data_IF_721176526215
#
_entry.id   IF_721176526215
#
_cell.length_a   1.000
_cell.length_b   1.000
_cell.length_c   1.000
_cell.angle_alpha   90.00
_cell.angle_beta   90.00
_cell.angle_gamma   90.00
#
_symmetry.space_group_name_H-M   'P 1'
#
loop_
_entity.id
_entity.type
_entity.pdbx_description
1 polymer ?
#
# COMPACT_ATOMS: atom_id res chain seq x y z
N UNK A 1 36.43 -6.42 24.14
CA UNK A 1 36.12 -6.43 22.17
C UNK A 1 34.38 -6.79 22.92
N UNK A 2 33.46 -6.24 23.75
CA UNK A 2 32.34 -6.72 24.21
C UNK A 2 31.10 -5.71 23.90
N UNK A 3 31.79 -4.20 23.55
CA UNK A 3 30.52 -3.55 23.13
C UNK A 3 29.88 -3.45 21.80
N UNK A 4 29.95 -4.59 20.87
CA UNK A 4 29.97 -4.47 19.48
C UNK A 4 28.43 -6.13 19.65
N UNK A 5 28.58 -7.13 20.41
CA UNK A 5 27.59 -7.45 20.38
C UNK A 5 26.37 -6.89 21.32
N UNK A 6 26.31 -5.74 21.92
CA UNK A 6 24.93 -5.51 22.63
C UNK A 6 24.56 -3.92 21.94
N UNK A 7 25.39 -3.61 20.77
CA UNK A 7 24.90 -2.41 19.81
C UNK A 7 23.55 -3.63 18.72
N UNK A 8 24.07 -4.54 18.32
CA UNK A 8 23.53 -5.16 17.63
C UNK A 8 22.32 -6.11 18.43
N UNK A 9 22.32 -6.62 18.82
CA UNK A 9 21.47 -6.81 20.13
C UNK A 9 20.63 -5.92 20.12
N UNK A 10 20.61 -4.91 20.46
CA UNK A 10 19.23 -3.45 20.40
C UNK A 10 18.88 -2.81 19.16
N UNK A 11 20.30 -3.11 18.24
CA UNK A 11 19.42 -2.43 17.06
C UNK A 11 18.49 -3.67 17.00
N UNK A 12 18.72 -5.10 16.54
CA UNK A 12 17.47 -5.83 16.47
C UNK A 12 16.01 -6.27 16.91
N UNK A 13 16.58 -5.79 18.22
CA UNK A 13 15.16 -5.52 19.33
C UNK A 13 14.59 -4.51 18.53
N UNK A 14 15.05 -2.59 18.45
CA UNK A 14 14.51 -2.16 18.33
C UNK A 14 13.27 -1.84 16.63
N UNK A 15 14.20 -2.45 15.30
CA UNK A 15 13.89 -2.38 14.37
C UNK A 15 12.98 -3.66 14.47
N UNK A 16 12.67 -4.46 15.05
CA UNK A 16 11.51 -5.53 15.17
C UNK A 16 10.45 -5.48 15.63
N UNK A 17 10.71 -4.07 16.52
CA UNK A 17 9.75 -3.25 17.45
C UNK A 17 8.55 -2.53 16.62
N UNK A 18 9.92 -1.59 15.94
CA UNK A 18 9.07 -0.72 14.48
C UNK A 18 8.68 -1.42 14.05
N UNK A 19 8.86 -2.59 13.20
CA UNK A 19 8.02 -3.37 12.21
C UNK A 19 6.54 -3.69 13.03
N UNK A 20 6.64 -4.22 14.53
CA UNK A 20 5.61 -4.75 15.05
C UNK A 20 4.64 -3.46 15.14
N UNK A 21 4.83 -2.82 15.93
CA UNK A 21 4.28 -1.56 15.62
C UNK A 21 3.55 -0.77 14.61
N UNK A 22 4.71 -1.03 13.04
CA UNK A 22 3.79 -0.90 11.64
C UNK A 22 2.57 -2.05 11.38
N UNK A 23 3.13 -3.05 11.42
CA UNK A 23 2.19 -3.96 11.76
C UNK A 23 1.03 -3.92 11.80
N UNK A 24 1.27 -3.95 13.41
CA UNK A 24 -0.57 -3.14 13.91
C UNK A 24 -1.07 -2.22 13.69
N UNK A 25 -0.06 -1.17 13.21
CA UNK A 25 -0.86 0.14 12.73
C UNK A 25 -1.50 -0.40 11.11
N UNK A 26 -1.16 -0.88 10.47
CA UNK A 26 -1.91 -1.83 9.23
C UNK A 26 -2.76 -2.24 9.35
N UNK A 27 -2.76 -3.20 10.13
CA UNK A 27 -3.92 -4.63 10.42
C UNK A 27 -4.94 -3.63 11.38
N UNK A 28 -4.90 -2.88 12.51
CA UNK A 28 -5.81 -1.73 12.79
C UNK A 28 -6.66 -0.92 11.54
N UNK A 29 -6.12 -0.37 10.58
CA UNK A 29 -6.55 0.48 9.39
C UNK A 29 -7.25 -0.38 8.65
N UNK A 30 -6.61 -1.64 8.27
CA UNK A 30 -6.87 -2.75 7.56
C UNK A 30 -8.58 -2.99 7.89
N UNK A 31 -8.50 -3.64 9.25
CA UNK A 31 -9.85 -3.81 10.37
C UNK A 31 -10.47 -2.83 9.79
N UNK A 32 -10.35 -1.92 10.43
CA UNK A 32 -11.07 -0.70 10.35
C UNK A 32 -11.78 0.14 9.11
N UNK A 33 -11.13 -0.24 8.00
CA UNK A 33 -11.71 -0.27 6.74
C UNK A 33 -12.53 -1.88 6.00
N UNK A 34 -12.19 -2.74 7.00
CA UNK A 34 -13.51 -3.64 6.90
C UNK A 34 -14.70 -3.72 7.04
N UNK A 35 -14.60 -3.49 8.83
CA UNK A 35 -16.17 -3.38 9.48
C UNK A 35 -17.24 -2.29 9.21
N UNK A 36 -16.54 -0.85 9.28
CA UNK A 36 -17.12 -0.18 8.75
C UNK A 36 -18.56 -0.30 7.37
N UNK A 37 -19.22 -0.13 7.64
CA UNK A 37 -20.39 -1.01 6.58
C UNK A 37 -20.60 0.31 5.47
N UNK A 38 -20.44 1.73 5.86
CA UNK A 38 -20.30 2.78 5.51
C UNK A 38 -19.21 2.45 3.59
N UNK A 39 -18.33 1.62 4.76
CA UNK A 39 -16.73 1.27 3.71
C UNK A 39 -17.18 -0.14 2.94
N UNK A 40 -17.61 -1.01 3.47
CA UNK A 40 -18.50 -2.47 2.68
C UNK A 40 -19.38 -1.92 1.76
N UNK A 41 -20.54 -1.20 2.23
CA UNK A 41 -21.28 -1.14 0.73
C UNK A 41 -20.87 -0.23 -0.73
N UNK A 42 -19.26 0.72 -0.59
CA UNK A 42 -18.26 1.40 -1.04
C UNK A 42 -17.35 0.23 -1.69
N UNK A 43 -16.96 -1.14 -0.96
CA UNK A 43 -16.19 -1.93 -1.65
C UNK A 43 -17.45 -2.91 -2.33
N UNK A 44 -18.68 -2.97 -2.30
CA UNK A 44 -19.20 -3.86 -2.66
C UNK A 44 -19.59 -4.35 -4.00
N UNK A 45 -19.08 -3.11 -4.57
CA UNK A 45 -19.38 -3.24 -6.10
C UNK A 45 -18.05 -3.53 -7.47
N UNK A 46 -16.89 -3.17 -6.58
CA UNK A 46 -15.45 -3.91 -7.44
C UNK A 46 -15.06 -5.02 -6.46
N UNK A 47 -15.23 -6.14 -7.33
CA UNK A 47 -14.80 -7.70 -6.66
C UNK A 47 -12.98 -7.63 -6.32
N UNK A 48 -12.45 -6.40 -6.55
CA UNK A 48 -11.11 -6.95 -6.89
C UNK A 48 -10.47 -5.46 -5.29
N UNK A 49 -11.08 -4.83 -5.10
CA UNK A 49 -10.91 -3.87 -3.99
C UNK A 49 -11.05 -4.86 -2.23
N UNK A 50 -12.59 -5.86 -2.01
CA UNK A 50 -12.14 -6.16 -0.97
C UNK A 50 -10.96 -7.51 -1.29
N UNK A 51 -10.51 -8.32 -2.15
CA UNK A 51 -9.21 -8.38 -2.45
C UNK A 51 -8.11 -7.57 -1.79
N UNK A 52 -7.76 -6.14 -2.31
CA UNK A 52 -7.02 -5.99 -1.94
C UNK A 52 -6.98 -5.69 -0.16
N UNK A 53 -8.30 -5.33 0.37
CA UNK A 53 -7.94 -5.57 1.70
C UNK A 53 -8.03 -6.52 2.80
N UNK A 54 -8.15 -7.27 2.18
CA UNK A 54 -8.28 -8.83 2.64
C UNK A 54 -6.83 -9.56 2.59
N UNK A 55 -6.04 -8.79 1.78
CA UNK A 55 -4.39 -8.96 1.51
C UNK A 55 -3.79 -8.16 2.20
N UNK A 56 -4.01 -6.87 2.12
CA UNK A 56 -3.37 -5.98 3.69
C UNK A 56 -3.88 -6.54 5.15
N UNK A 57 -5.14 -7.04 5.49
CA UNK A 57 -4.90 -7.84 6.69
C UNK A 57 -4.28 -8.80 7.08
N UNK A 58 -3.85 -9.96 5.96
CA UNK A 58 -3.10 -11.26 5.57
C UNK A 58 -1.61 -10.42 5.67
N UNK A 59 -1.08 -9.70 5.19
CA UNK A 59 0.23 -9.28 5.09
C UNK A 59 0.58 -8.13 6.85
N UNK A 60 -0.76 -7.22 7.26
CA UNK A 60 -0.37 -6.61 8.54
C UNK A 60 0.00 -8.17 9.49
N UNK A 61 -1.17 -9.06 9.45
CA UNK A 61 -1.02 -9.96 10.74
C UNK A 61 0.44 -10.89 10.52
N UNK A 62 0.94 -11.24 9.04
CA UNK A 62 1.79 -11.71 9.32
C UNK A 62 3.06 -11.01 9.72
N UNK A 63 3.42 -9.67 9.43
CA UNK A 63 4.38 -8.44 9.72
C UNK A 63 4.20 -8.39 11.48
N UNK A 64 2.87 -8.24 11.91
CA UNK A 64 2.91 -8.16 13.39
C UNK A 64 3.58 -9.48 13.89
N UNK A 65 2.91 -10.72 13.88
CA UNK A 65 3.40 -12.23 14.31
C UNK A 65 5.19 -12.52 14.08
N UNK A 66 5.70 -11.97 12.71
CA UNK A 66 6.98 -12.01 12.19
C UNK A 66 7.62 -11.02 14.10
N UNK A 67 7.27 -9.54 13.47
CA UNK A 67 8.03 -8.12 14.64
C UNK A 67 7.55 -8.85 15.81
N UNK A 68 6.48 -9.81 15.92
CA UNK A 68 6.02 -10.36 17.99
C UNK A 68 7.49 -11.07 18.23
N UNK A 69 7.38 -12.40 17.30
CA UNK A 69 8.66 -13.06 17.03
C UNK A 69 9.96 -12.68 17.22
N UNK A 70 10.41 -11.97 16.38
CA UNK A 70 11.45 -11.40 16.76
C UNK A 70 11.63 -10.55 18.10
N UNK A 71 10.71 -9.49 18.60
CA UNK A 71 11.46 -9.01 19.83
C UNK A 71 11.03 -9.57 20.71
N UNK A 72 10.13 -10.58 21.25
CA UNK A 72 10.25 -12.20 22.07
C UNK A 72 11.86 -12.60 21.64
N UNK A 73 12.07 -13.49 20.69
CA UNK A 73 13.51 -14.27 20.42
C UNK A 73 14.50 -13.35 20.76
N UNK A 74 14.79 -12.04 20.41
CA UNK A 74 15.91 -10.99 21.26
C UNK A 74 15.43 -10.68 22.76
N UNK A 75 14.93 -10.37 23.42
CA UNK A 75 14.43 -10.27 24.95
C UNK A 75 15.08 -11.83 25.36
N UNK A 76 14.28 -12.85 25.25
CA UNK A 76 14.13 -14.11 25.90
C UNK A 76 15.85 -14.69 25.55
N UNK A 77 16.74 -14.31 24.58
CA UNK A 77 17.84 -14.71 24.08
C UNK A 77 17.46 -16.39 23.92
N UNK A 78 16.19 -16.53 23.09
CA UNK A 78 15.73 -18.12 22.63
C UNK A 78 15.98 -18.17 21.76
N UNK A 79 17.40 -19.47 21.63
CA UNK A 79 17.54 -19.74 19.99
C UNK A 79 16.24 -20.55 19.29
N UNK A 80 15.21 -20.78 19.72
CA UNK A 80 14.56 -21.28 19.06
C UNK A 80 13.32 -20.43 18.75
N UNK A 81 13.00 -19.27 19.27
CA UNK A 81 12.55 -18.29 18.63
C UNK A 81 12.75 -17.47 17.78
N UNK A 82 14.60 -17.41 17.95
CA UNK A 82 15.15 -16.71 16.69
C UNK A 82 15.26 -17.73 15.38
N UNK A 83 15.19 -18.75 15.61
CA UNK A 83 15.50 -19.65 14.42
C UNK A 83 13.72 -19.69 13.41
N UNK A 84 12.82 -20.38 14.61
CA UNK A 84 11.54 -19.92 14.21
C UNK A 84 11.44 -18.46 12.91
N UNK A 85 12.06 -17.29 13.86
CA UNK A 85 12.03 -16.20 12.92
C UNK A 85 12.69 -15.84 11.56
N UNK A 86 13.70 -16.56 11.52
CA UNK A 86 14.82 -16.43 10.63
C UNK A 86 13.90 -18.01 9.08
N UNK A 87 13.58 -19.04 9.79
CA UNK A 87 12.57 -19.96 9.00
C UNK A 87 11.91 -18.96 7.92
N UNK A 88 10.91 -18.03 8.57
CA UNK A 88 9.76 -17.44 8.22
C UNK A 88 10.42 -16.47 7.46
N UNK A 89 11.53 -15.84 7.69
CA UNK A 89 11.98 -14.91 6.78
C UNK A 89 12.54 -15.49 5.52
N UNK A 90 13.13 -16.93 5.81
CA UNK A 90 13.33 -17.36 4.44
C UNK A 90 11.75 -18.00 3.71
N UNK A 91 11.33 -18.49 4.15
CA UNK A 91 10.31 -18.93 3.43
C UNK A 91 9.46 -17.65 2.81
N UNK A 92 8.99 -16.18 3.54
CA UNK A 92 8.61 -15.06 2.85
C UNK A 92 9.41 -14.80 1.54
N UNK A 93 10.79 -14.92 1.91
CA UNK A 93 11.82 -14.57 0.78
C UNK A 93 11.82 -15.57 -0.39
N UNK A 94 11.61 -16.93 -0.31
CA UNK A 94 11.19 -17.50 -1.04
C UNK A 94 9.81 -17.69 -2.25
N UNK A 95 8.88 -17.59 -1.18
CA UNK A 95 7.57 -17.00 -1.98
C UNK A 95 7.59 -15.31 -2.51
N UNK A 96 8.59 -14.70 -2.41
CA UNK A 96 8.65 -13.75 -2.82
C UNK A 96 9.50 -14.14 -4.37
N UNK A 97 10.60 -14.21 -4.12
CA UNK A 97 11.06 -15.03 -5.59
C UNK A 97 10.13 -15.73 -6.54
N UNK A 98 8.95 -16.60 -5.96
CA UNK A 98 8.11 -17.34 -7.16
C UNK A 98 7.29 -16.33 -7.40
N UNK A 99 6.50 -15.03 -6.18
CA UNK A 99 5.48 -14.29 -6.81
C UNK A 99 5.97 -13.07 -7.96
N UNK A 100 7.81 -13.24 -7.83
CA UNK A 100 8.26 -12.69 -8.98
C UNK A 100 8.72 -12.52 -9.89
N UNK A 101 8.84 -13.96 -10.06
CA UNK A 101 8.92 -14.89 -11.38
C UNK A 101 7.88 -14.97 -12.19
N UNK A 102 6.41 -15.62 -11.63
CA UNK A 102 5.25 -15.49 -12.03
C UNK A 102 5.20 -14.15 -12.48
N UNK A 103 5.02 -13.22 -11.58
CA UNK A 103 4.63 -11.54 -12.30
C UNK A 103 5.45 -11.22 -13.76
N UNK A 104 6.71 -11.87 -13.36
CA UNK A 104 7.45 -11.44 -14.95
C UNK A 104 6.65 -12.39 -15.87
N UNK A 105 7.03 -13.87 -15.23
CA UNK A 105 6.10 -14.36 -16.92
C UNK A 105 4.97 -14.37 -17.61
N UNK A 106 3.76 -14.00 -16.37
CA UNK A 106 2.60 -13.88 -16.64
C UNK A 106 2.27 -12.48 -16.70
N UNK A 107 3.00 -11.39 -17.62
CA UNK A 107 3.19 -9.97 -17.49
C UNK A 107 1.70 -9.44 -18.20
N UNK A 108 1.07 -10.18 -18.83
CA UNK A 108 0.14 -9.97 -19.69
C UNK A 108 -1.28 -10.15 -19.16
N UNK A 109 -1.21 -11.51 -18.73
CA UNK A 109 -2.33 -11.70 -17.42
C UNK A 109 -2.46 -10.61 -15.95
N UNK A 110 -1.48 -10.03 -15.39
CA UNK A 110 -1.03 -9.25 -14.20
C UNK A 110 -1.92 -8.01 -14.90
N UNK A 111 -1.34 -7.40 -16.29
CA UNK A 111 -1.54 -6.19 -17.07
C UNK A 111 -3.12 -6.58 -17.06
N UNK A 112 -3.86 -7.32 -17.71
CA UNK A 112 -5.17 -7.42 -17.45
C UNK A 112 -6.08 -7.13 -16.43
N UNK A 113 -5.41 -7.86 -15.16
CA UNK A 113 -6.18 -7.97 -14.11
C UNK A 113 -5.57 -6.41 -13.08
N UNK A 114 -4.64 -6.22 -13.41
CA UNK A 114 -4.53 -4.74 -12.96
C UNK A 114 -5.57 -3.28 -13.59
N UNK A 115 -5.75 -3.76 -14.73
CA UNK A 115 -6.20 -2.46 -15.71
C UNK A 115 -8.05 -3.13 -14.95
N UNK A 116 -8.16 -4.25 -14.99
CA UNK A 116 -9.25 -4.51 -14.17
C UNK A 116 -10.05 -3.79 -13.19
N UNK A 117 -8.92 -3.94 -11.83
CA UNK A 117 -9.28 -3.26 -11.24
C UNK A 117 -8.94 -1.78 -10.89
N UNK A 118 -7.83 -0.93 -11.88
CA UNK A 118 -7.62 0.29 -11.68
C UNK A 118 -8.97 1.08 -12.37
N UNK A 119 -9.85 0.18 -13.59
CA UNK A 119 -10.61 1.03 -14.27
C UNK A 119 -12.23 0.79 -13.07
N UNK A 120 -12.21 -0.18 -12.15
CA UNK A 120 -13.19 -0.24 -11.00
C UNK A 120 -12.98 0.64 -9.81
N UNK A 121 -11.56 1.18 -9.81
CA UNK A 121 -11.10 1.99 -8.49
C UNK A 121 -11.66 3.70 -9.25
N UNK A 122 -11.77 3.93 -10.74
CA UNK A 122 -11.75 5.09 -11.46
C UNK A 122 -13.17 4.96 -11.21
N UNK A 123 -14.39 3.98 -11.66
CA UNK A 123 -15.51 4.19 -11.28
C UNK A 123 -15.95 4.48 -10.13
N UNK A 124 -15.34 4.53 -8.71
CA UNK A 124 -15.34 4.81 -7.62
C UNK A 124 -14.95 6.31 -7.31
N UNK A 125 -14.25 6.96 -7.94
CA UNK A 125 -13.90 8.47 -8.22
C UNK A 125 -15.00 9.05 -9.13
N UNK A 126 -15.73 8.72 -9.72
CA UNK A 126 -16.31 9.50 -10.70
C UNK A 126 -18.12 9.26 -9.67
N UNK A 127 -18.30 8.35 -8.75
CA UNK A 127 -19.67 8.08 -8.36
C UNK A 127 -20.01 9.17 -6.99
N UNK A 128 -20.98 10.13 -7.49
CA UNK A 128 -21.30 11.46 -7.34
C UNK A 128 -22.52 11.07 -5.70
N UNK A 129 -23.06 9.94 -5.96
CA UNK A 129 -24.18 9.43 -4.70
C UNK A 129 -23.89 9.69 -3.46
N UNK A 130 -22.75 9.48 -2.84
CA UNK A 130 -21.89 10.43 -1.86
C UNK A 130 -21.76 9.60 -0.78
N UNK A 131 -21.70 7.94 -1.22
CA UNK A 131 -21.02 7.29 -1.19
C UNK A 131 -19.68 6.37 -0.59
N UNK A 132 -19.22 7.38 -1.64
CA UNK A 132 -17.42 7.52 -1.50
C UNK A 132 -16.93 8.65 -1.30
N UNK A 133 -17.64 9.42 -0.41
CA UNK A 133 -16.83 10.53 -0.44
C UNK A 133 -15.45 10.75 0.69
N UNK A 134 -15.36 9.41 1.58
CA UNK A 134 -14.06 8.79 2.53
C UNK A 134 -13.51 8.40 1.53
N UNK A 135 -13.73 8.02 0.52
CA UNK A 135 -12.50 7.13 -0.49
C UNK A 135 -11.87 8.29 -1.44
N UNK A 136 -12.80 8.86 -1.98
CA UNK A 136 -12.51 10.29 -2.42
C UNK A 136 -12.10 11.62 -1.76
N UNK A 137 -11.99 11.81 -0.73
CA UNK A 137 -11.34 12.59 0.42
C UNK A 137 -9.81 11.89 0.42
N UNK A 138 -9.67 10.78 1.36
CA UNK A 138 -8.70 9.93 1.13
C UNK A 138 -7.79 9.81 -0.34
N UNK A 139 -8.16 9.98 -1.52
CA UNK A 139 -7.35 9.90 -2.57
C UNK A 139 -6.94 11.11 -2.78
N UNK A 140 -7.70 12.74 -2.74
CA UNK A 140 -7.23 13.78 -2.61
C UNK A 140 -6.14 14.09 -1.79
N UNK A 141 -6.61 13.73 -0.68
CA UNK A 141 -5.01 13.71 0.27
C UNK A 141 -4.06 13.50 -0.06
N UNK A 142 -4.15 12.03 -1.46
CA UNK A 142 -3.18 11.26 -1.42
C UNK A 142 -2.34 12.03 -2.88
N UNK A 143 -3.62 12.47 -3.61
CA UNK A 143 -3.13 13.18 -4.91
C UNK A 143 -2.15 14.18 -4.76
N UNK A 144 -2.47 15.56 -3.65
CA UNK A 144 -1.97 16.49 -3.05
C UNK A 144 -0.39 16.19 -2.60
N UNK A 145 -0.54 15.34 -1.66
CA UNK A 145 0.82 14.93 -0.98
C UNK A 145 1.67 14.21 -1.77
N UNK A 146 1.53 13.55 -3.23
CA UNK A 146 1.98 12.81 -4.24
C UNK A 146 2.25 13.73 -5.31
N UNK A 147 2.01 15.14 -5.08
CA UNK A 147 1.62 16.02 -6.33
C UNK A 147 1.33 15.24 -8.03
N UNK A 148 0.46 14.42 -7.80
CA UNK A 148 -0.02 13.72 -9.33
C UNK A 148 -1.84 14.15 -9.20
N UNK A 149 -2.08 13.67 -10.31
CA UNK A 149 -3.85 13.50 -10.84
C UNK A 149 -3.85 12.37 -11.71
N UNK A 150 -5.10 11.98 -11.34
CA UNK A 150 -6.06 10.75 -11.98
C UNK A 150 -5.11 9.46 -11.89
N UNK A 151 -5.71 8.09 -11.79
CA UNK A 151 -4.81 6.94 -11.96
C UNK A 151 -4.44 6.17 -13.28
N UNK A 152 -5.64 6.54 -14.70
CA UNK A 152 -5.53 5.75 -15.66
C UNK A 152 -5.41 7.31 -16.84
N UNK A 153 -6.73 8.63 -16.22
CA UNK A 153 -6.45 9.09 -17.31
C UNK A 153 -6.22 10.57 -17.07
N UNK A 154 -5.68 10.73 -15.83
CA UNK A 154 -5.69 12.17 -15.30
C UNK A 154 -6.58 12.62 -14.24
N UNK A 155 -6.93 13.79 -14.95
CA UNK A 155 -8.24 14.68 -14.19
C UNK A 155 -9.78 14.01 -14.81
N UNK A 156 -9.44 13.47 -15.61
CA UNK A 156 -10.77 12.82 -16.32
C UNK A 156 -11.55 11.67 -15.76
N UNK A 157 -10.77 11.04 -14.92
CA UNK A 157 -10.64 9.99 -13.83
C UNK A 157 -11.74 10.43 -12.97
N UNK A 158 -12.11 11.75 -12.48
CA UNK A 158 -12.86 12.48 -11.45
C UNK A 158 -14.45 12.64 -12.66
N UNK A 159 -14.27 12.67 -13.54
CA UNK A 159 -15.68 12.26 -14.04
C UNK A 159 -16.57 13.73 -13.80
N UNK A 160 -17.97 13.47 -13.55
CA UNK A 160 -18.35 14.59 -13.03
C UNK A 160 -18.29 15.46 -11.76
N UNK A 161 -17.12 14.50 -10.69
CA UNK A 161 -16.61 15.21 -9.78
C UNK A 161 -15.73 15.89 -9.95
N UNK A 162 -14.97 16.25 -11.05
CA UNK A 162 -13.98 17.05 -11.41
C UNK A 162 -14.08 19.04 -11.26
N UNK A 163 -16.02 19.35 -11.53
CA UNK A 163 -15.99 20.30 -11.41
C UNK A 163 -16.26 21.18 -10.30
N UNK A 164 -16.13 19.95 -9.09
CA UNK A 164 -16.07 20.28 -7.62
C UNK A 164 -14.64 20.00 -7.12
N UNK A 165 -13.49 19.77 -7.94
CA UNK A 165 -12.34 19.00 -7.19
C UNK A 165 -11.09 19.72 -7.79
N UNK A 166 -10.74 20.76 -7.08
CA UNK A 166 -9.31 21.24 -7.43
C UNK A 166 -8.28 20.79 -7.40
N UNK A 167 -8.17 19.48 -6.64
CA UNK A 167 -7.18 18.89 -6.49
C UNK A 167 -5.82 18.51 -7.01
N UNK A 168 -6.59 18.58 -8.60
CA UNK A 168 -5.48 18.58 -9.73
C UNK A 168 -4.47 19.27 -10.54
N UNK A 169 -4.71 21.24 -10.10
CA UNK A 169 -4.22 22.00 -9.74
C UNK A 169 -2.63 22.23 -9.64
N UNK A 170 -1.49 22.53 -10.28
CA UNK A 170 -0.57 22.53 -9.72
C UNK A 170 -0.31 23.60 -8.97
N UNK A 171 0.38 23.78 -7.75
CA UNK A 171 1.00 24.77 -7.12
C UNK A 171 1.96 25.78 -7.64
N UNK A 172 1.67 27.19 -7.71
CA UNK A 172 2.95 27.98 -8.21
C UNK A 172 4.48 27.62 -8.19
N UNK A 173 4.61 27.05 -7.08
CA UNK A 173 5.60 26.76 -6.97
C UNK A 173 6.70 25.50 -7.61
N UNK A 174 5.51 24.78 -8.86
CA UNK A 174 5.76 23.83 -9.02
C UNK A 174 5.64 23.73 -10.18
N UNK A 175 5.05 25.00 -10.83
CA UNK A 175 4.99 25.54 -12.19
C UNK A 175 6.46 25.28 -12.78
N UNK A 176 6.67 24.93 -14.10
CA UNK A 176 7.67 24.52 -15.03
C UNK A 176 8.38 23.24 -14.71
N UNK A 177 8.22 22.94 -13.48
CA UNK A 177 8.69 21.16 -13.52
C UNK A 177 8.22 20.33 -14.08
N UNK A 178 8.96 18.72 -14.40
CA UNK A 178 8.55 17.40 -14.86
C UNK A 178 7.14 17.21 -14.22
N UNK A 179 6.92 17.71 -13.28
CA UNK A 179 5.47 16.99 -12.30
C UNK A 179 4.44 18.06 -12.98
N UNK A 180 4.13 18.59 -13.69
CA UNK A 180 3.00 19.99 -14.33
C UNK A 180 3.19 19.92 -15.91
N UNK A 181 2.04 19.36 -15.82
CA UNK A 181 1.72 19.72 -17.35
C UNK A 181 1.04 21.02 -17.96
N UNK A 182 1.43 22.48 -17.84
CA UNK A 182 0.75 23.54 -17.61
C UNK A 182 0.52 23.63 -16.40
N UNK A 183 -0.66 23.87 -16.06
CA UNK A 183 -1.05 23.94 -14.53
C UNK A 183 -1.50 23.01 -13.65
N UNK A 184 -1.62 21.72 -14.61
CA UNK A 184 -2.25 20.61 -13.78
C UNK A 184 -1.19 19.24 -13.68
N UNK A 185 -1.49 18.72 -12.59
CA UNK A 185 -0.17 17.68 -11.94
C UNK A 185 -0.70 17.02 -13.40
N UNK A 186 0.40 15.54 -13.25
CA UNK A 186 0.64 14.76 -14.18
C UNK A 186 0.21 13.19 -13.53
N UNK A 187 -0.55 12.54 -14.43
CA UNK A 187 -1.25 11.31 -14.05
C UNK A 187 -0.14 10.44 -13.79
N UNK A 188 -0.15 9.41 -12.86
CA UNK A 188 0.82 8.39 -11.88
C UNK A 188 0.72 7.36 -12.90
N UNK A 189 1.90 7.59 -13.61
CA UNK A 189 2.72 6.70 -14.41
C UNK A 189 3.73 6.32 -13.61
N UNK A 190 3.92 6.41 -12.47
CA UNK A 190 5.01 5.53 -11.65
C UNK A 190 4.59 4.77 -11.51
N UNK A 191 3.34 4.38 -11.05
CA UNK A 191 2.61 3.18 -9.91
C UNK A 191 2.86 2.01 -10.83
N UNK A 192 2.72 1.85 -12.14
CA UNK A 192 3.37 0.38 -13.31
C UNK A 192 4.45 -0.12 -12.63
N UNK A 193 5.18 0.12 -11.18
CA UNK A 193 6.67 -0.40 -11.36
C UNK A 193 6.98 -0.46 -9.91
N UNK A 194 6.17 -0.03 -9.07
CA UNK A 194 6.51 0.26 -7.46
C UNK A 194 6.62 -1.16 -6.42
N UNK A 195 5.62 -2.04 -7.05
CA UNK A 195 5.73 -3.46 -7.21
C UNK A 195 6.74 -4.75 -7.56
N UNK A 196 7.60 -4.12 -8.37
CA UNK A 196 9.20 -4.77 -8.39
C UNK A 196 10.17 -4.04 -7.81
N UNK A 197 9.65 -3.23 -7.32
CA UNK A 197 11.17 -2.33 -6.62
C UNK A 197 11.24 -3.22 -5.08
N UNK A 198 10.37 -3.73 -4.35
CA UNK A 198 10.31 -3.78 -3.02
C UNK A 198 10.78 -5.81 -3.26
N UNK A 199 11.28 -6.27 -3.96
CA UNK A 199 11.31 -7.62 -4.15
C UNK A 199 12.81 -8.00 -4.69
#
# INVERSE_FOLDING_TARGET
MAGVSSCMKYSMFIFNFLFWMCGCAILAASIYMRVNKDAQESFNKGSGMFAGIDLLIAVGAIIMVMGFLGCCGAMKESQCMLLLFFIGLLIILLLQIVAGILGGVYKSKVEEVVNKTLTEEVQMLQDTTGNNQDFQAGFHKFEQANKCCGLLKGESDWGKAQSTYNGCQCDSKDAGTSVCKGDKYTTVRRMKMCFIIFL
#
